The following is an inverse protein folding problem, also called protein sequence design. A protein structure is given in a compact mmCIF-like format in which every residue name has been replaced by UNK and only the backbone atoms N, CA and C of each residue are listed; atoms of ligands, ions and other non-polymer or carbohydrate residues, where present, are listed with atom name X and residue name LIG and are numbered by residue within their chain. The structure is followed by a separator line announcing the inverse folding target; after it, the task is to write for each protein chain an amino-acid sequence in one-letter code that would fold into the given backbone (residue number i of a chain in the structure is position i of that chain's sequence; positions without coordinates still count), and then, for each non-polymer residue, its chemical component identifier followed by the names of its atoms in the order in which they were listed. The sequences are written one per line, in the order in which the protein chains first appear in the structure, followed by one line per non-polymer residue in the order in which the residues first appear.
data_IF_469667256588
#
_entry.id   IF_469667256588
#
_cell.length_a   1.000
_cell.length_b   1.000
_cell.length_c   1.000
_cell.angle_alpha   90.00
_cell.angle_beta   90.00
_cell.angle_gamma   90.00
#
_symmetry.space_group_name_H-M   'P 1'
#
loop_
_entity.id
_entity.type
_entity.pdbx_description
1 polymer ?
#
# COMPACT_ATOMS: atom_id res chain seq x y z
N UNK A 1 15.21 4.19 -5.73
CA UNK A 1 14.36 3.56 -4.75
C UNK A 1 14.21 4.22 -3.71
N UNK A 2 13.06 5.12 -3.44
CA UNK A 2 12.49 6.43 -2.03
C UNK A 2 11.94 4.98 -0.74
N UNK A 3 12.61 4.68 0.26
CA UNK A 3 12.13 4.58 1.29
C UNK A 3 11.30 4.98 1.42
N UNK A 4 10.43 5.47 2.23
CA UNK A 4 9.64 6.70 3.39
C UNK A 4 9.64 5.16 4.72
N UNK A 5 10.18 6.44 5.27
CA UNK A 5 10.24 5.75 7.38
C UNK A 5 8.67 7.02 7.80
N UNK A 6 7.75 6.14 8.27
CA UNK A 6 7.19 6.91 9.23
C UNK A 6 7.20 6.39 10.88
N UNK A 7 7.18 7.27 11.70
CA UNK A 7 7.10 6.84 12.98
C UNK A 7 6.16 7.75 13.43
N UNK A 8 4.58 6.66 13.98
CA UNK A 8 3.60 7.26 14.80
C UNK A 8 4.18 7.91 16.11
N UNK A 9 4.52 9.54 16.15
CA UNK A 9 5.31 10.32 16.88
C UNK A 9 4.26 10.06 18.34
N UNK A 10 4.41 9.30 19.46
CA UNK A 10 3.76 10.23 20.79
C UNK A 10 5.41 10.93 21.29
N UNK A 11 4.72 11.62 21.66
CA UNK A 11 5.69 13.06 22.35
C UNK A 11 6.35 12.12 23.02
N UNK A 12 7.82 12.37 22.73
CA UNK A 12 8.78 12.05 23.49
C UNK A 12 10.41 13.18 23.14
N UNK A 13 10.71 14.13 23.94
CA UNK A 13 11.62 15.07 23.98
C UNK A 13 13.01 14.02 24.05
N UNK A 14 13.97 13.90 22.80
CA UNK A 14 15.44 14.05 23.41
C UNK A 14 16.19 14.44 21.32
N UNK A 15 17.14 14.96 21.85
CA UNK A 15 18.10 16.00 20.80
C UNK A 15 18.26 15.78 20.05
N UNK A 16 17.98 16.72 19.23
CA UNK A 16 18.13 16.89 17.48
C UNK A 16 19.78 16.79 16.97
N UNK A 17 20.87 16.00 17.31
CA UNK A 17 21.78 15.62 17.33
C UNK A 17 22.17 14.98 16.34
N UNK A 18 21.62 13.60 16.26
CA UNK A 18 22.09 12.20 16.14
C UNK A 18 21.53 11.86 14.28
N UNK A 19 19.99 12.73 14.23
CA UNK A 19 19.54 12.18 12.94
C UNK A 19 20.76 11.93 11.54
N UNK A 20 21.51 12.81 11.21
CA UNK A 20 22.13 12.92 9.63
C UNK A 20 23.44 11.84 9.62
N UNK A 21 23.45 10.92 10.29
CA UNK A 21 24.54 9.94 10.40
C UNK A 21 23.97 8.66 10.15
N UNK A 22 22.77 8.15 10.21
CA UNK A 22 21.72 6.84 9.74
C UNK A 22 21.82 6.81 8.08
N UNK A 23 21.59 8.17 7.87
CA UNK A 23 21.23 8.04 6.17
C UNK A 23 22.53 7.57 5.26
N UNK A 24 23.61 7.65 5.94
CA UNK A 24 25.34 7.63 5.41
C UNK A 24 25.13 5.98 4.74
N UNK A 25 24.88 5.35 5.74
CA UNK A 25 25.56 3.71 6.00
C UNK A 25 24.32 2.74 5.00
N UNK A 26 22.94 2.98 4.73
CA UNK A 26 22.42 2.59 3.79
C UNK A 26 22.62 2.52 2.02
N UNK A 27 23.52 3.86 1.87
CA UNK A 27 23.99 4.45 0.74
C UNK A 27 24.34 3.20 0.04
N UNK A 28 25.26 2.47 -0.13
CA UNK A 28 26.21 1.42 -0.64
C UNK A 28 25.44 0.77 -1.82
N UNK A 29 23.84 -0.12 -1.20
CA UNK A 29 22.72 -0.88 -1.75
C UNK A 29 22.31 -0.44 -2.82
N UNK A 30 21.82 1.23 -2.29
CA UNK A 30 21.08 1.61 -3.47
C UNK A 30 21.72 2.60 -4.27
N UNK A 31 22.95 2.12 -4.49
CA UNK A 31 24.36 2.80 -5.56
C UNK A 31 24.12 1.94 -6.57
N UNK A 32 23.71 0.97 -6.64
CA UNK A 32 23.55 -0.07 -7.57
C UNK A 32 22.38 -0.11 -8.74
N UNK A 33 21.26 0.48 -8.35
CA UNK A 33 19.97 0.87 -9.00
C UNK A 33 20.21 2.56 -9.89
N UNK A 34 21.67 2.84 -10.57
CA UNK A 34 21.74 3.76 -10.91
C UNK A 34 21.97 3.44 -12.15
N UNK A 35 20.92 3.64 -13.91
CA UNK A 35 21.43 3.26 -15.62
C UNK A 35 22.11 5.40 -15.24
N UNK A 36 22.85 5.33 -16.39
CA UNK A 36 23.61 6.74 -16.25
C UNK A 36 22.63 7.76 -17.33
N UNK A 37 22.06 8.34 -16.40
CA UNK A 37 21.78 9.78 -17.39
C UNK A 37 22.29 10.91 -16.81
N UNK A 38 23.69 11.21 -17.54
CA UNK A 38 24.31 12.16 -17.36
C UNK A 38 23.14 13.72 -17.88
N UNK A 39 23.56 14.72 -16.78
CA UNK A 39 23.46 16.10 -16.85
C UNK A 39 24.02 17.06 -15.64
N UNK A 40 24.56 17.96 -15.98
CA UNK A 40 25.88 18.25 -15.18
C UNK A 40 25.35 19.55 -14.18
N UNK A 41 25.50 19.86 -12.77
CA UNK A 41 25.20 20.44 -12.68
C UNK A 41 26.36 22.23 -12.19
N UNK A 42 25.98 23.36 -12.98
CA UNK A 42 26.34 24.35 -12.72
C UNK A 42 25.88 25.22 -11.27
N UNK A 43 26.97 25.70 -10.21
CA UNK A 43 27.00 26.62 -9.17
C UNK A 43 27.38 27.97 -9.89
N UNK A 44 26.69 28.84 -9.14
CA UNK A 44 26.73 30.52 -8.92
C UNK A 44 26.19 31.29 -7.69
N UNK A 45 26.92 32.20 -7.35
CA UNK A 45 26.89 32.78 -6.05
C UNK A 45 26.32 33.63 -5.88
N UNK A 46 26.81 33.99 -4.36
CA UNK A 46 25.44 34.77 -3.39
C UNK A 46 25.65 36.13 -3.73
N UNK A 47 24.80 37.13 -3.13
CA UNK A 47 25.24 38.72 -2.63
C UNK A 47 24.17 39.46 -3.45
N UNK A 48 23.29 40.21 -2.01
CA UNK A 48 22.70 41.33 -2.20
C UNK A 48 21.57 42.21 -1.63
N UNK A 49 22.08 43.00 -1.58
CA UNK A 49 21.10 43.94 0.10
C UNK A 49 20.31 44.93 -0.50
N UNK A 50 19.34 45.33 0.62
CA UNK A 50 18.23 46.18 0.20
C UNK A 50 18.05 47.60 -0.68
N UNK A 51 16.99 47.55 -1.28
CA UNK A 51 16.24 49.21 -1.67
C UNK A 51 15.13 49.15 -2.23
N UNK A 52 14.66 50.55 -1.42
CA UNK A 52 13.27 50.96 -0.96
C UNK A 52 12.44 51.14 -2.41
N UNK A 53 11.18 51.25 -2.58
CA UNK A 53 10.34 51.95 -2.92
C UNK A 53 9.27 51.05 -4.23
N UNK A 54 8.02 52.29 -3.78
CA UNK A 54 6.42 51.56 -4.11
C UNK A 54 5.83 51.57 -5.18
N UNK A 55 5.14 50.36 -5.17
CA UNK A 55 3.88 49.94 -6.22
C UNK A 55 3.12 49.21 -5.99
N UNK A 56 1.65 50.13 -5.36
CA UNK A 56 0.64 48.92 -5.21
C UNK A 56 0.36 47.94 -6.66
N UNK A 57 0.63 46.74 -5.94
CA UNK A 57 0.88 45.39 -6.66
C UNK A 57 -0.61 44.92 -5.57
N UNK A 58 -1.90 45.33 -6.52
CA UNK A 58 -2.98 43.86 -6.17
C UNK A 58 -2.27 42.94 -6.06
N UNK A 59 -1.72 41.69 -5.15
CA UNK A 59 -2.36 40.54 -4.57
C UNK A 59 -3.30 40.04 -4.43
N UNK A 60 -3.78 39.85 -5.64
CA UNK A 60 -5.01 38.55 -5.58
C UNK A 60 -4.29 37.40 -4.99
N UNK A 61 -3.96 37.35 -4.40
CA UNK A 61 -4.23 36.13 -3.05
C UNK A 61 -4.48 35.22 -3.73
N UNK A 62 -4.10 33.78 -5.07
CA UNK A 62 -5.04 32.67 -5.44
C UNK A 62 -4.64 31.78 -3.99
N UNK A 63 -4.88 32.16 -2.71
CA UNK A 63 -5.12 31.22 -1.57
C UNK A 63 -5.75 29.67 -2.57
N UNK A 64 -6.00 29.36 -3.48
CA UNK A 64 -6.48 28.15 -4.07
C UNK A 64 -6.20 26.73 -2.42
N UNK A 65 -7.67 27.36 -2.17
CA UNK A 65 -8.42 26.53 -0.80
C UNK A 65 -8.68 25.13 -1.24
N UNK A 66 -7.06 24.33 -1.07
CA UNK A 66 -6.55 22.84 -1.34
C UNK A 66 -7.80 21.84 -0.50
N UNK A 67 -8.28 21.72 -1.32
CA UNK A 67 -9.70 20.66 -0.84
C UNK A 67 -9.09 19.78 0.05
N UNK A 68 -10.02 19.59 0.84
CA UNK A 68 -9.40 18.40 2.20
C UNK A 68 -9.90 16.63 2.06
N UNK A 69 -9.29 16.39 2.59
CA UNK A 69 -9.60 14.26 1.83
C UNK A 69 -10.04 14.27 3.46
N UNK A 70 -11.46 13.51 3.53
CA UNK A 70 -12.21 13.15 4.78
C UNK A 70 -12.26 11.00 4.31
N UNK A 71 -11.97 10.50 5.54
CA UNK A 71 -12.42 9.10 5.57
C UNK A 71 -13.66 9.00 6.10
N UNK A 72 -14.36 7.90 5.55
CA UNK A 72 -14.92 7.15 6.41
C UNK A 72 -14.97 5.75 6.06
N UNK A 73 -15.26 5.23 7.50
CA UNK A 73 -15.21 3.30 7.51
C UNK A 73 -16.50 3.01 7.69
N UNK A 74 -17.07 2.20 7.02
CA UNK A 74 -18.73 1.40 6.69
C UNK A 74 -17.87 0.08 7.22
N UNK A 75 -18.98 -1.24 7.34
CA UNK A 75 -19.31 -2.35 7.59
C UNK A 75 -20.19 -3.03 7.01
N UNK A 76 -20.31 -4.40 6.43
CA UNK A 76 -21.79 -4.89 6.09
C UNK A 76 -21.16 -6.43 5.92
N UNK A 77 -22.20 -7.36 6.11
CA UNK A 77 -21.75 -8.67 5.80
C UNK A 77 -22.73 -9.38 4.75
N UNK A 78 -21.81 -9.49 3.79
CA UNK A 78 -22.29 -10.46 2.19
C UNK A 78 -22.17 -11.50 2.08
N UNK A 79 -22.82 -12.67 1.55
CA UNK A 79 -22.01 -13.88 0.91
C UNK A 79 -22.12 -13.63 -0.55
N UNK A 80 -21.13 -14.93 -0.92
CA UNK A 80 -21.02 -14.74 -2.46
C UNK A 80 -20.38 -16.13 -2.78
N UNK A 81 -19.89 -16.50 -3.89
CA UNK A 81 -18.72 -17.37 -4.76
C UNK A 81 -19.07 -16.87 -6.09
N UNK A 82 -17.34 -17.45 -6.37
CA UNK A 82 -16.85 -17.37 -7.84
C UNK A 82 -17.18 -18.29 -8.65
N UNK A 83 -17.75 -17.96 -9.63
CA UNK A 83 -18.69 -18.95 -10.62
C UNK A 83 -18.69 -18.54 -12.18
N UNK A 84 -17.95 -18.96 -13.14
CA UNK A 84 -18.26 -18.61 -14.27
C UNK A 84 -18.80 -20.01 -15.55
N UNK A 85 -19.97 -19.86 -15.28
CA UNK A 85 -21.15 -20.78 -15.76
C UNK A 85 -20.83 -21.53 -16.89
N UNK A 86 -19.47 -20.79 -17.96
CA UNK A 86 -19.41 -21.37 -18.77
C UNK A 86 -18.56 -22.61 -18.69
N UNK A 87 -17.72 -22.79 -17.15
CA UNK A 87 -16.51 -23.85 -16.83
C UNK A 87 -17.65 -24.91 -16.01
N UNK A 88 -16.88 -26.26 -15.83
CA UNK A 88 -17.30 -27.45 -14.98
C UNK A 88 -17.16 -26.60 -13.66
N UNK A 89 -17.65 -27.55 -12.98
CA UNK A 89 -17.47 -27.37 -11.13
C UNK A 89 -16.02 -27.84 -10.62
N UNK A 90 -15.16 -28.64 -11.54
CA UNK A 90 -14.03 -28.87 -11.63
C UNK A 90 -12.73 -27.82 -12.00
N UNK A 91 -13.12 -27.38 -13.34
CA UNK A 91 -12.74 -25.91 -13.61
C UNK A 91 -12.56 -24.72 -12.91
N UNK A 92 -14.18 -24.78 -12.18
CA UNK A 92 -13.94 -23.41 -11.38
C UNK A 92 -13.23 -23.75 -9.70
N UNK A 93 -13.70 -24.79 -9.45
CA UNK A 93 -12.44 -25.65 -8.68
C UNK A 93 -10.77 -25.17 -8.18
N UNK A 94 -10.82 -25.40 -9.85
CA UNK A 94 -9.03 -25.43 -9.86
C UNK A 94 -8.42 -23.93 -10.16
N UNK A 95 -9.65 -23.10 -10.53
CA UNK A 95 -9.22 -21.70 -10.60
C UNK A 95 -9.72 -20.47 -9.25
N UNK A 96 -10.60 -20.75 -8.56
CA UNK A 96 -11.45 -20.01 -7.83
C UNK A 96 -10.86 -21.06 -6.37
N UNK A 97 -10.29 -21.83 -6.50
CA UNK A 97 -10.23 -22.62 -4.80
C UNK A 97 -11.03 -22.44 -3.93
N UNK A 98 -11.48 -22.65 -3.06
CA UNK A 98 -11.94 -22.45 -1.82
C UNK A 98 -13.47 -21.40 -2.38
N UNK A 99 -12.80 -20.45 -3.22
CA UNK A 99 -13.65 -18.73 -2.93
C UNK A 99 -14.82 -19.70 -4.13
N UNK A 100 -14.71 -20.75 -4.65
CA UNK A 100 -15.68 -21.49 -5.91
C UNK A 100 -16.91 -21.87 -4.91
N UNK A 101 -16.86 -22.15 -3.83
CA UNK A 101 -18.14 -22.46 -2.65
C UNK A 101 -18.76 -21.58 -2.13
N UNK A 102 -19.94 -21.70 -1.64
CA UNK A 102 -20.91 -20.02 -1.26
C UNK A 102 -19.92 -20.20 -0.07
N UNK A 103 -19.83 -18.99 0.49
CA UNK A 103 -18.84 -18.40 1.68
C UNK A 103 -19.67 -16.95 2.07
N UNK A 104 -19.09 -16.22 3.14
CA UNK A 104 -19.29 -15.25 3.33
C UNK A 104 -18.20 -14.02 4.11
N UNK A 105 -18.36 -13.00 4.44
CA UNK A 105 -17.31 -12.18 4.79
C UNK A 105 -17.87 -10.95 5.68
N UNK A 106 -17.24 -10.05 6.45
CA UNK A 106 -17.66 -9.00 7.16
C UNK A 106 -16.53 -8.19 6.56
N UNK A 107 -16.97 -7.31 5.51
CA UNK A 107 -15.83 -6.34 4.61
C UNK A 107 -16.24 -5.40 5.34
N UNK A 108 -15.05 -4.58 5.23
CA UNK A 108 -14.48 -3.40 5.50
C UNK A 108 -14.47 -2.04 4.40
N UNK A 109 -15.12 -1.30 4.12
CA UNK A 109 -14.99 -0.26 3.38
C UNK A 109 -14.68 0.70 3.57
N UNK A 110 -13.53 1.47 3.54
CA UNK A 110 -12.94 2.98 3.50
C UNK A 110 -13.11 3.72 2.08
N UNK A 111 -14.39 4.71 2.80
CA UNK A 111 -14.31 5.63 1.51
C UNK A 111 -13.98 6.98 1.50
N UNK A 112 -12.98 7.68 0.51
CA UNK A 112 -11.97 8.88 1.20
C UNK A 112 -13.08 9.67 0.13
N UNK A 113 -13.16 11.00 0.55
CA UNK A 113 -14.15 12.22 -0.32
C UNK A 113 -12.78 13.44 -0.14
N UNK A 114 -13.02 13.91 -1.28
CA UNK A 114 -12.51 15.29 -1.59
C UNK A 114 -13.62 16.04 -1.68
N UNK A 115 -13.60 16.76 -0.31
CA UNK A 115 -14.52 18.30 0.08
C UNK A 115 -14.01 19.51 0.14
N UNK A 116 -14.61 20.24 0.15
CA UNK A 116 -14.45 22.14 0.50
C UNK A 116 -13.69 22.24 1.70
N UNK A 117 -12.89 22.65 1.69
CA UNK A 117 -12.28 23.12 3.40
C UNK A 117 -13.41 23.80 3.95
N UNK A 118 -13.04 23.19 5.44
CA UNK A 118 -13.95 23.60 6.35
C UNK A 118 -15.65 23.24 5.94
N UNK A 119 -15.59 22.20 5.45
CA UNK A 119 -16.84 21.52 5.35
C UNK A 119 -17.64 20.94 6.79
N UNK A 120 -19.06 21.76 7.13
CA UNK A 120 -19.31 21.80 8.30
C UNK A 120 -19.83 20.63 8.73
N UNK A 121 -19.71 20.09 10.21
CA UNK A 121 -19.70 18.53 10.56
C UNK A 121 -21.42 18.12 9.70
N UNK A 122 -21.99 19.06 10.16
CA UNK A 122 -23.65 18.36 9.65
C UNK A 122 -23.59 17.97 8.37
N UNK A 123 -23.03 18.22 7.49
CA UNK A 123 -22.37 17.91 5.74
C UNK A 123 -21.89 16.71 5.73
N UNK A 124 -21.01 16.60 7.03
CA UNK A 124 -20.34 15.07 7.08
C UNK A 124 -20.98 14.31 7.21
N UNK A 125 -21.84 14.56 8.44
CA UNK A 125 -22.46 13.55 9.26
C UNK A 125 -23.46 12.91 8.11
N UNK A 126 -24.20 14.31 6.86
CA UNK A 126 -25.27 13.89 6.60
C UNK A 126 -24.65 12.88 5.16
N UNK A 127 -23.47 13.03 4.54
CA UNK A 127 -22.33 12.10 3.79
C UNK A 127 -22.65 10.83 4.05
N UNK A 128 -21.85 10.84 5.19
CA UNK A 128 -21.41 9.42 6.22
C UNK A 128 -22.55 8.74 6.14
N UNK A 129 -24.08 9.33 6.26
CA UNK A 129 -25.11 8.82 6.95
C UNK A 129 -25.99 8.11 4.88
N UNK A 130 -25.40 8.80 4.08
CA UNK A 130 -26.21 8.85 2.89
C UNK A 130 -25.17 7.49 2.25
N UNK A 131 -24.02 7.30 2.59
CA UNK A 131 -23.17 6.87 2.20
C UNK A 131 -23.28 5.06 3.17
N UNK A 132 -23.21 5.13 3.99
CA UNK A 132 -24.13 4.24 5.09
C UNK A 132 -25.55 3.19 4.70
N UNK A 133 -25.75 4.38 4.11
CA UNK A 133 -27.79 3.88 3.54
C UNK A 133 -27.40 3.54 2.30
N UNK A 134 -26.41 3.88 1.56
CA UNK A 134 -26.26 2.89 0.21
C UNK A 134 -25.82 1.84 0.06
N UNK A 135 -24.77 1.84 0.67
CA UNK A 135 -23.89 0.27 1.13
C UNK A 135 -24.56 -1.04 1.62
N UNK A 136 -25.36 -0.21 2.86
CA UNK A 136 -26.46 -1.14 3.27
C UNK A 136 -27.22 -1.71 2.50
N UNK A 137 -28.11 -1.04 2.21
CA UNK A 137 -29.61 -1.30 0.83
C UNK A 137 -29.07 -2.30 -0.03
N UNK A 138 -27.89 -2.41 -0.69
CA UNK A 138 -27.29 -3.33 -1.59
C UNK A 138 -26.49 -4.51 -1.62
N UNK A 139 -25.83 -4.32 -0.11
CA UNK A 139 -24.86 -5.34 -0.03
C UNK A 139 -25.34 -6.15 1.43
N UNK A 140 -25.73 -5.46 2.32
CA UNK A 140 -25.76 -6.07 4.11
C UNK A 140 -26.76 -6.85 4.12
N UNK A 141 -26.55 -8.45 4.82
CA UNK A 141 -26.77 -10.06 4.42
C UNK A 141 -27.67 -10.19 3.26
N UNK A 142 -27.11 -10.10 2.53
CA UNK A 142 -27.03 -10.60 0.96
C UNK A 142 -26.10 -11.50 0.41
N UNK A 143 -26.79 -12.16 -0.36
CA UNK A 143 -26.15 -12.63 -1.56
C UNK A 143 -25.52 -12.11 -2.67
N UNK A 144 -23.83 -11.67 -2.72
CA UNK A 144 -24.00 -10.51 -3.49
C UNK A 144 -24.32 -10.83 -5.57
N UNK A 145 -23.70 -12.48 -5.60
CA UNK A 145 -24.01 -12.86 -7.23
C UNK A 145 -25.56 -13.05 -7.71
N UNK A 146 -26.42 -13.17 -6.14
CA UNK A 146 -27.60 -13.55 -6.70
C UNK A 146 -28.76 -12.70 -6.28
N UNK A 147 -28.35 -11.66 -5.75
CA UNK A 147 -29.44 -10.77 -5.16
C UNK A 147 -28.70 -9.39 -6.05
N UNK A 148 -27.92 -8.94 -6.44
CA UNK A 148 -27.15 -7.63 -6.70
C UNK A 148 -26.86 -7.62 -8.11
N UNK A 149 -28.01 -6.75 -8.93
CA UNK A 149 -27.77 -6.58 -10.46
C UNK A 149 -26.31 -6.77 -11.35
N UNK A 150 -25.61 -5.91 -10.60
CA UNK A 150 -24.45 -5.95 -11.54
C UNK A 150 -23.40 -6.76 -10.85
N UNK A 151 -23.84 -7.68 -10.05
CA UNK A 151 -22.50 -9.44 -10.04
C UNK A 151 -23.50 -10.69 -10.84
N UNK A 152 -24.57 -10.29 -11.69
CA UNK A 152 -24.77 -11.49 -11.81
C UNK A 152 -24.08 -12.02 -12.82
N UNK A 153 -23.78 -11.13 -13.48
CA UNK A 153 -22.97 -11.63 -14.81
C UNK A 153 -21.19 -11.00 -14.84
N UNK A 154 -20.98 -10.74 -13.63
CA UNK A 154 -19.69 -10.22 -12.87
C UNK A 154 -19.34 -10.97 -11.58
N UNK A 155 -18.04 -11.17 -11.36
CA UNK A 155 -17.89 -11.83 -9.96
C UNK A 155 -17.44 -10.45 -9.12
N UNK A 156 -18.26 -10.78 -8.31
CA UNK A 156 -18.39 -10.39 -7.21
C UNK A 156 -16.48 -10.10 -6.23
N UNK A 157 -16.15 -9.94 -6.78
CA UNK A 157 -14.12 -10.01 -6.58
C UNK A 157 -13.89 -8.50 -5.60
N UNK A 158 -13.44 -8.83 -4.57
CA UNK A 158 -12.60 -7.29 -3.98
C UNK A 158 -12.68 -6.18 -5.00
N UNK A 159 -11.90 -6.19 -5.64
CA UNK A 159 -11.67 -5.17 -6.57
C UNK A 159 -12.91 -4.80 -7.84
N UNK A 160 -13.65 -5.89 -8.22
CA UNK A 160 -14.79 -5.66 -8.61
C UNK A 160 -15.68 -4.76 -7.75
N UNK A 161 -15.71 -4.88 -6.51
CA UNK A 161 -16.39 -4.20 -5.23
C UNK A 161 -15.85 -3.19 -5.28
N UNK A 162 -14.64 -2.84 -4.91
CA UNK A 162 -14.41 -1.52 -5.00
C UNK A 162 -14.35 -0.65 -6.05
N UNK A 163 -14.28 -1.27 -7.83
CA UNK A 163 -14.54 -0.11 -8.76
C UNK A 163 -16.22 -0.18 -8.40
N UNK A 164 -17.00 -1.00 -8.69
CA UNK A 164 -18.57 -0.67 -8.57
C UNK A 164 -19.22 0.70 -7.56
N UNK A 165 -18.25 0.35 -5.80
CA UNK A 165 -19.20 1.06 -4.99
C UNK A 165 -18.36 2.24 -5.34
N UNK A 166 -17.04 2.78 -6.09
CA UNK A 166 -16.44 3.87 -6.23
C UNK A 166 -17.23 4.77 -7.28
N UNK A 167 -17.81 3.75 -8.05
CA UNK A 167 -19.05 4.21 -9.26
C UNK A 167 -20.06 5.20 -8.55
N UNK A 168 -21.25 3.58 -8.25
CA UNK A 168 -22.09 4.32 -7.52
C UNK A 168 -22.17 4.99 -6.31
N UNK A 169 -21.35 5.18 -5.73
CA UNK A 169 -21.15 6.07 -4.76
C UNK A 169 -20.89 7.79 -5.18
N UNK A 170 -19.92 7.63 -6.31
CA UNK A 170 -19.82 9.22 -6.61
C UNK A 170 -20.85 9.41 -8.01
N UNK A 171 -21.52 8.63 -8.41
CA UNK A 171 -22.90 8.85 -8.92
C UNK A 171 -24.02 9.27 -8.44
N UNK A 172 -24.25 8.39 -7.20
CA UNK A 172 -25.79 8.57 -6.42
C UNK A 172 -25.91 9.13 -5.70
N UNK A 173 -24.86 9.57 -5.33
CA UNK A 173 -24.43 10.73 -4.15
C UNK A 173 -24.17 12.04 -5.05
N UNK A 174 -23.58 11.90 -5.81
CA UNK A 174 -23.22 13.70 -6.56
C UNK A 174 -21.84 13.81 -5.87
N UNK A 175 -20.97 12.86 -5.04
CA UNK A 175 -20.31 13.04 -4.41
C UNK A 175 -18.78 13.13 -4.92
N UNK A 176 -17.35 13.71 -4.36
CA UNK A 176 -16.44 13.66 -5.46
C UNK A 176 -15.77 12.46 -4.56
N UNK A 177 -16.00 11.18 -4.86
CA UNK A 177 -15.51 10.22 -4.42
C UNK A 177 -14.15 9.68 -5.02
N UNK A 178 -12.75 10.45 -3.98
CA UNK A 178 -11.67 10.04 -4.55
C UNK A 178 -11.36 8.61 -4.37
N UNK A 179 -11.26 7.89 -3.43
CA UNK A 179 -11.08 6.61 -3.61
C UNK A 179 -11.65 5.92 -2.61
N UNK A 180 -12.38 4.37 -3.33
CA UNK A 180 -12.49 3.41 -2.04
C UNK A 180 -12.19 2.16 -1.79
N UNK A 181 -11.58 1.71 -1.03
CA UNK A 181 -11.05 0.65 -0.12
C UNK A 181 -11.78 -0.63 0.04
N UNK A 182 -11.96 -1.65 -0.37
CA UNK A 182 -12.72 -2.87 0.19
C UNK A 182 -11.95 -3.88 0.63
N UNK A 183 -11.93 -4.44 2.26
CA UNK A 183 -11.33 -5.08 2.29
C UNK A 183 -12.26 -6.51 3.22
N UNK A 184 -11.87 -7.59 2.60
CA UNK A 184 -12.43 -8.77 2.68
C UNK A 184 -12.11 -9.62 3.32
N UNK A 185 -11.00 -9.44 4.33
CA UNK A 185 -10.23 -9.73 5.60
C UNK A 185 -9.51 -9.08 6.20
N UNK A 186 -8.83 -9.03 7.67
CA UNK A 186 -7.90 -8.52 7.95
C UNK A 186 -6.90 -8.59 6.96
N UNK A 187 -6.73 -9.69 5.81
CA UNK A 187 -5.31 -9.53 5.50
C UNK A 187 -5.74 -9.45 4.05
N UNK A 188 -6.83 -8.84 3.39
CA UNK A 188 -7.10 -8.70 1.82
C UNK A 188 -7.80 -7.83 1.64
N UNK A 189 -7.39 -6.97 0.93
CA UNK A 189 -8.07 -5.43 0.45
C UNK A 189 -7.75 -5.51 -1.17
N UNK A 190 -8.86 -4.68 -1.74
CA UNK A 190 -8.23 -3.81 -2.71
C UNK A 190 -9.02 -2.46 -3.02
N UNK A 191 -8.61 -2.05 -3.51
CA UNK A 191 -8.90 -0.21 -3.80
C UNK A 191 -8.93 0.41 -5.17
N UNK A 192 -9.75 1.22 -5.19
CA UNK A 192 -9.79 1.60 -6.44
C UNK A 192 -10.37 3.29 -6.29
N UNK A 193 -8.98 4.30 -7.18
CA UNK A 193 -8.60 5.49 -6.99
C UNK A 193 -9.32 6.61 -8.25
N UNK A 194 -10.48 5.75 -9.03
CA UNK A 194 -10.95 6.35 -10.25
C UNK A 194 -9.50 6.11 -11.50
N UNK A 195 -8.06 5.60 -11.42
CA UNK A 195 -7.37 5.71 -12.40
C UNK A 195 -7.91 4.39 -13.36
N UNK A 196 -7.83 4.38 -14.72
CA UNK A 196 -7.72 3.87 -15.92
C UNK A 196 -6.69 3.78 -16.72
N UNK A 197 -6.73 3.02 -17.52
CA UNK A 197 -5.98 1.94 -18.38
C UNK A 197 -6.57 1.92 -19.66
N UNK A 198 -6.04 1.85 -20.90
CA UNK A 198 -6.78 1.95 -22.24
C UNK A 198 -6.05 0.29 -22.30
N UNK A 199 -7.02 -0.56 -23.07
CA UNK A 199 -6.50 -1.68 -23.60
C UNK A 199 -6.01 -1.46 -24.89
N UNK A 200 -5.29 -2.67 -24.87
CA UNK A 200 -5.75 -2.81 -26.76
C UNK A 200 -6.51 -2.95 -27.90
N UNK A 201 -7.54 -2.90 -27.09
CA UNK A 201 -8.91 -2.19 -28.14
C UNK A 201 -9.40 -1.24 -28.18
N UNK A 202 -8.65 -0.32 -27.15
CA UNK A 202 -9.09 1.39 -27.22
C UNK A 202 -9.95 1.38 -25.58
N UNK A 203 -10.25 0.00 -25.13
CA UNK A 203 -11.10 0.54 -23.72
C UNK A 203 -10.52 0.98 -22.70
N UNK A 204 -11.49 1.61 -22.08
CA UNK A 204 -10.89 1.84 -20.66
C UNK A 204 -10.75 1.18 -19.55
N UNK A 205 -9.99 0.72 -19.12
CA UNK A 205 -10.13 0.06 -17.86
C UNK A 205 -9.86 0.09 -16.52
N UNK A 206 -10.75 -0.27 -15.82
CA UNK A 206 -9.81 0.21 -14.19
C UNK A 206 -8.84 -0.24 -14.09
N UNK A 207 -7.91 0.21 -13.28
CA UNK A 207 -6.84 0.17 -12.82
C UNK A 207 -6.77 0.00 -10.89
N UNK A 208 -6.69 -1.23 -10.56
CA UNK A 208 -6.95 -1.18 -8.76
C UNK A 208 -5.54 -1.83 -8.03
N UNK A 209 -5.64 -1.90 -7.26
CA UNK A 209 -4.91 -2.07 -6.18
C UNK A 209 -5.11 -3.31 -5.18
N UNK A 210 -4.46 -4.25 -5.20
CA UNK A 210 -4.83 -5.52 -4.55
C UNK A 210 -3.75 -5.25 -3.27
N UNK A 211 -4.05 -5.45 -2.33
CA UNK A 211 -3.09 -5.64 -0.71
C UNK A 211 -3.22 -6.51 0.31
N UNK A 212 -2.02 -7.86 0.16
CA UNK A 212 -2.55 -8.93 0.82
C UNK A 212 -1.25 -8.88 1.98
N UNK A 213 -1.78 -9.36 3.83
CA UNK A 213 -0.92 -9.39 4.19
C UNK A 213 -0.36 -10.73 5.12
N UNK A 214 1.34 -10.29 5.24
CA UNK A 214 1.65 -11.65 5.95
C UNK A 214 2.27 -11.29 7.00
N UNK A 215 2.32 -12.41 7.85
CA UNK A 215 3.43 -12.18 8.79
C UNK A 215 4.46 -13.65 8.58
N UNK A 216 5.50 -13.12 9.63
CA UNK A 216 6.74 -13.63 9.48
C UNK A 216 7.63 -13.21 11.05
N UNK A 217 8.30 -13.67 11.90
CA UNK A 217 8.99 -14.03 13.09
C UNK A 217 10.34 -13.95 12.81
N UNK A 218 11.23 -12.71 12.81
CA UNK A 218 12.68 -12.94 12.91
C UNK A 218 13.30 -12.10 13.85
N UNK A 219 14.71 -12.85 13.95
CA UNK A 219 15.59 -12.41 15.25
C UNK A 219 16.95 -11.81 14.55
N UNK A 220 17.58 -10.79 14.53
CA UNK A 220 18.34 -9.97 14.47
C UNK A 220 19.72 -9.17 14.86
N UNK A 221 20.76 -8.54 14.32
CA UNK A 221 21.58 -7.41 15.12
C UNK A 221 21.42 -6.42 14.02
N UNK A 222 21.56 -5.34 14.65
CA UNK A 222 21.75 -3.59 13.98
C UNK A 222 23.48 -3.76 13.67
N UNK A 223 24.33 -4.51 12.99
CA UNK A 223 25.52 -4.51 13.76
C UNK A 223 26.36 -3.95 11.79
N UNK A 224 27.40 -3.19 11.91
CA UNK A 224 27.98 -2.98 10.85
C UNK A 224 29.15 -3.70 11.27
N UNK A 225 30.00 -4.90 10.53
CA UNK A 225 31.16 -5.62 10.79
C UNK A 225 32.24 -4.56 9.97
N UNK A 226 32.26 -3.00 9.64
CA UNK A 226 33.25 -2.10 9.34
C UNK A 226 33.01 -1.09 10.61
N UNK A 227 32.81 -1.24 11.79
CA UNK A 227 32.29 -0.27 12.61
C UNK A 227 32.67 -1.38 14.48
N UNK A 228 33.72 -0.58 14.88
CA UNK A 228 33.78 -1.19 16.49
C UNK A 228 32.62 -1.32 16.98
N UNK A 229 32.39 -2.15 18.19
CA UNK A 229 30.99 -2.41 19.05
C UNK A 229 30.78 -1.36 19.81
N UNK A 230 31.72 -0.18 20.17
CA UNK A 230 31.60 1.23 20.45
C UNK A 230 30.50 1.83 19.42
N UNK A 231 31.37 2.04 18.46
CA UNK A 231 30.82 2.74 17.07
C UNK A 231 29.18 2.35 17.32
N UNK A 232 29.11 0.19 16.77
CA UNK A 232 27.51 0.09 16.62
C UNK A 232 26.55 0.40 17.85
N UNK A 233 27.24 0.61 18.65
CA UNK A 233 26.31 0.91 20.73
C UNK A 233 25.69 2.45 19.99
N UNK A 234 27.20 3.00 19.79
CA UNK A 234 26.07 4.67 19.44
C UNK A 234 25.66 4.75 18.52
N UNK A 235 25.02 3.71 17.71
CA UNK A 235 24.59 4.21 16.28
C UNK A 235 22.98 3.52 16.63
N UNK A 236 23.25 2.45 16.87
CA UNK A 236 22.11 1.45 17.11
C UNK A 236 21.52 0.80 18.17
N UNK A 237 22.01 1.81 19.64
CA UNK A 237 21.56 1.48 20.34
C UNK A 237 21.34 0.07 21.43
N UNK A 238 20.02 -0.19 21.70
CA UNK A 238 19.72 -1.49 22.01
C UNK A 238 19.41 -2.69 21.32
N UNK A 239 19.65 -2.13 19.78
CA UNK A 239 19.31 -3.16 18.82
C UNK A 239 20.73 -3.47 18.38
N UNK A 240 22.11 -3.18 18.89
CA UNK A 240 23.40 -3.46 18.70
C UNK A 240 23.49 -4.87 19.46
N UNK A 241 22.62 -5.02 20.28
CA UNK A 241 22.69 -6.52 21.27
C UNK A 241 23.69 -7.29 20.50
N UNK A 242 24.84 -7.55 21.09
CA UNK A 242 25.68 -9.53 20.75
C UNK A 242 24.74 -10.07 20.38
N UNK A 243 23.55 -10.84 21.52
CA UNK A 243 22.90 -11.50 21.43
C UNK A 243 22.12 -11.44 20.64
N UNK A 244 21.61 -10.45 19.79
CA UNK A 244 20.28 -9.68 18.79
C UNK A 244 18.90 -9.70 19.42
N UNK A 245 17.81 -9.48 19.06
CA UNK A 245 16.87 -9.39 19.58
C UNK A 245 15.74 -9.50 18.06
N UNK A 246 14.23 -9.59 18.32
CA UNK A 246 13.33 -10.16 17.41
C UNK A 246 12.34 -9.13 17.02
N UNK A 247 11.78 -9.79 16.26
CA UNK A 247 10.20 -9.39 16.02
C UNK A 247 9.28 -10.19 15.38
N UNK A 248 8.28 -9.98 15.69
CA UNK A 248 6.78 -10.34 14.77
C UNK A 248 6.53 -9.30 13.83
N UNK A 249 7.18 -9.59 12.14
CA UNK A 249 6.95 -8.26 11.33
C UNK A 249 5.52 -8.89 10.87
N UNK A 250 4.92 -7.74 10.42
CA UNK A 250 3.27 -7.38 9.94
C UNK A 250 4.24 -7.21 8.22
N UNK A 251 4.02 -7.82 7.16
CA UNK A 251 4.39 -7.49 5.71
C UNK A 251 2.69 -7.47 5.00
N UNK A 252 2.58 -6.15 4.61
CA UNK A 252 1.96 -5.80 3.31
C UNK A 252 2.40 -5.78 2.02
N UNK A 253 2.10 -6.50 0.73
CA UNK A 253 2.17 -6.87 -0.44
C UNK A 253 1.21 -5.75 -1.28
N UNK A 254 1.42 -4.63 -1.67
CA UNK A 254 0.35 -4.32 -2.74
C UNK A 254 0.85 -4.30 -4.24
N UNK A 255 -0.30 -5.28 -5.10
CA UNK A 255 0.49 -5.43 -6.06
C UNK A 255 -1.50 -4.26 -6.78
N UNK A 256 -1.02 -4.10 -8.34
CA UNK A 256 -1.24 -2.72 -9.12
C UNK A 256 -1.92 -3.50 -10.63
N UNK A 257 -2.83 -3.41 -11.39
CA UNK A 257 -2.92 -4.14 -12.43
C UNK A 257 -4.79 -3.87 -12.93
N UNK A 258 -4.91 -4.02 -13.93
CA UNK A 258 -6.05 -4.15 -14.54
C UNK A 258 -6.59 -5.28 -14.37
N UNK A 259 -8.12 -5.48 -13.47
CA UNK A 259 -8.57 -6.85 -13.61
C UNK A 259 -9.12 -7.75 -14.52
N UNK A 260 -8.49 -9.02 -14.70
CA UNK A 260 -8.87 -10.00 -15.72
C UNK A 260 -10.22 -9.61 -16.03
N UNK A 261 -10.73 -9.65 -17.25
CA UNK A 261 -11.62 -9.20 -17.57
C UNK A 261 -13.30 -10.78 -17.33
N UNK A 262 -12.68 -11.62 -17.38
CA UNK A 262 -13.03 -12.40 -16.72
C UNK A 262 -13.59 -12.98 -15.44
N UNK A 263 -12.27 -13.15 -15.11
CA UNK A 263 -11.63 -13.10 -13.54
C UNK A 263 -12.35 -12.36 -12.66
N UNK A 264 -12.01 -11.05 -13.11
CA UNK A 264 -12.29 -9.79 -12.10
C UNK A 264 -10.82 -9.34 -11.19
N UNK A 265 -9.80 -10.59 -11.32
CA UNK A 265 -8.94 -10.19 -10.44
C UNK A 265 -8.25 -9.89 -11.38
N UNK A 266 -7.06 -8.86 -10.10
CA UNK A 266 -5.87 -8.26 -10.90
C UNK A 266 -4.21 -9.26 -10.93
N UNK A 267 -4.50 -10.15 -9.94
CA UNK A 267 -3.74 -11.38 -9.78
C UNK A 267 -4.79 -12.50 -8.71
N UNK A 268 -4.33 -13.91 -9.37
CA UNK A 268 -4.92 -15.19 -8.37
C UNK A 268 -4.11 -14.91 -7.11
N UNK A 269 -4.48 -14.87 -6.02
CA UNK A 269 -4.13 -14.76 -5.04
C UNK A 269 -3.19 -15.73 -4.21
N UNK A 270 -3.71 -17.06 -4.56
CA UNK A 270 -3.09 -18.15 -4.57
C UNK A 270 -1.26 -18.25 -5.10
N UNK A 271 -0.97 -17.74 -6.42
CA UNK A 271 -0.01 -17.47 -7.32
C UNK A 271 0.50 -16.22 -6.30
N UNK A 272 -0.34 -15.18 -5.70
CA UNK A 272 0.80 -13.97 -5.06
C UNK A 272 0.86 -15.06 -3.68
N UNK A 273 0.22 -15.60 -2.59
CA UNK A 273 0.90 -16.20 -2.14
C UNK A 273 1.62 -17.29 -1.98
N UNK A 274 1.75 -17.84 -3.02
CA UNK A 274 2.88 -19.03 -3.00
C UNK A 274 4.26 -18.56 -3.63
N UNK A 275 4.06 -17.00 -4.75
CA UNK A 275 4.93 -16.10 -4.87
C UNK A 275 6.03 -15.67 -3.61
N UNK A 276 5.39 -15.19 -3.17
CA UNK A 276 5.67 -14.46 -1.15
C UNK A 276 6.37 -15.74 -0.42
N UNK A 277 5.46 -16.79 -0.29
CA UNK A 277 5.97 -18.02 0.29
C UNK A 277 7.83 -17.87 -0.33
N UNK A 278 7.53 -18.72 -1.58
CA UNK A 278 8.90 -18.74 -2.26
C UNK A 278 9.83 -17.69 -2.22
N UNK A 279 10.05 -16.75 -2.46
CA UNK A 279 10.53 -15.39 -2.70
C UNK A 279 11.21 -14.67 -1.53
N UNK A 280 10.05 -14.75 -0.40
CA UNK A 280 10.22 -14.05 0.75
C UNK A 280 10.13 -14.47 2.17
N UNK A 281 9.34 -15.31 2.00
CA UNK A 281 8.82 -15.76 3.64
C UNK A 281 10.05 -16.88 4.04
N UNK A 282 10.54 -18.01 2.93
CA UNK A 282 11.13 -18.87 3.22
C UNK A 282 12.74 -18.42 3.41
N UNK A 283 12.63 -17.13 2.86
CA UNK A 283 14.26 -16.09 3.78
C UNK A 283 14.10 -15.67 4.61
N UNK A 284 12.89 -15.58 5.48
CA UNK A 284 13.11 -14.29 6.65
C UNK A 284 12.55 -15.33 8.03
N UNK A 285 11.37 -16.03 7.76
CA UNK A 285 10.76 -16.60 8.53
C UNK A 285 11.76 -17.66 9.17
N UNK A 286 10.75 -17.87 10.74
CA UNK A 286 11.96 -18.00 12.09
C UNK A 286 13.58 -18.33 11.82
N UNK A 287 13.59 -17.17 10.87
CA UNK A 287 15.54 -17.27 10.67
C UNK A 287 16.09 -15.98 11.83
N UNK A 288 17.30 -16.60 12.33
CA UNK A 288 18.39 -15.16 12.82
C UNK A 288 18.82 -14.84 11.25
N UNK A 289 18.29 -13.65 10.84
CA UNK A 289 18.74 -12.72 10.06
C UNK A 289 20.31 -12.58 9.14
N UNK A 290 21.14 -12.19 10.49
CA UNK A 290 22.90 -11.99 9.95
C UNK A 290 23.23 -12.97 9.80
N UNK A 291 22.87 -14.31 9.97
CA UNK A 291 23.58 -15.65 9.39
C UNK A 291 23.31 -16.43 8.31
N UNK A 292 21.41 -16.58 8.60
CA UNK A 292 20.91 -16.97 7.46
C UNK A 292 20.43 -16.75 6.24
N UNK A 293 19.95 -15.24 6.25
CA UNK A 293 19.86 -14.45 5.04
C UNK A 293 20.99 -13.17 4.34
N UNK A 294 21.51 -14.01 3.22
CA UNK A 294 22.55 -13.18 2.44
C UNK A 294 21.26 -12.21 1.72
N UNK A 295 21.81 -10.65 2.27
CA UNK A 295 23.27 -9.90 2.05
C UNK A 295 22.95 -9.79 3.52
N UNK A 296 22.38 -9.92 4.27
CA UNK A 296 22.45 -9.79 5.94
C UNK A 296 23.29 -10.55 6.67
N UNK A 297 24.52 -10.75 5.85
CA UNK A 297 25.56 -11.67 6.84
C UNK A 297 26.50 -10.53 6.75
N UNK A 298 26.37 -9.38 5.85
CA UNK A 298 27.30 -8.09 5.37
C UNK A 298 26.81 -6.98 5.73
N UNK A 299 25.32 -6.80 5.75
CA UNK A 299 24.75 -5.32 5.92
C UNK A 299 23.73 -5.47 6.94
N UNK A 300 23.90 -4.30 7.74
CA UNK A 300 22.94 -4.71 8.83
C UNK A 300 21.17 -4.71 8.33
N UNK A 301 20.22 -5.72 9.06
CA UNK A 301 19.30 -5.71 8.50
C UNK A 301 17.91 -5.08 9.22
N UNK A 302 18.53 -3.21 8.63
CA UNK A 302 18.00 -2.52 9.11
C UNK A 302 16.33 -3.22 8.32
N UNK A 303 15.34 -2.34 9.01
CA UNK A 303 13.76 -2.15 8.06
C UNK A 303 13.54 -1.90 6.47
N UNK A 304 14.65 -0.64 6.96
CA UNK A 304 14.78 -0.24 5.15
C UNK A 304 15.00 -1.03 4.25
N UNK A 305 16.43 -1.96 4.68
CA UNK A 305 17.11 -2.73 3.80
C UNK A 305 15.96 -4.15 3.55
N UNK A 306 15.49 -4.64 5.10
CA UNK A 306 14.44 -5.64 4.69
C UNK A 306 13.21 -5.22 3.49
N UNK A 307 12.78 -4.12 3.53
CA UNK A 307 12.02 -3.44 2.24
C UNK A 307 12.58 -3.84 1.08
N UNK A 308 13.82 -3.13 1.23
CA UNK A 308 14.67 -3.29 -0.44
C UNK A 308 15.16 -4.42 -0.66
N UNK A 309 15.38 -5.57 0.18
CA UNK A 309 15.73 -6.83 -0.33
C UNK A 309 14.24 -7.52 -0.41
N UNK A 310 13.57 -7.27 -0.18
CA UNK A 310 11.58 -7.91 -0.36
C UNK A 310 11.49 -7.46 -1.75
N UNK A 311 11.70 -6.33 -2.36
CA UNK A 311 11.31 -5.23 -3.35
C UNK A 311 11.91 -6.02 -4.47
N UNK A 312 13.34 -6.12 -4.55
CA UNK A 312 14.22 -6.70 -5.30
C UNK A 312 13.97 -8.08 -6.15
N UNK A 313 13.80 -8.74 -4.70
CA UNK A 313 13.13 -9.94 -4.83
C UNK A 313 11.97 -10.38 -5.93
N UNK A 314 10.85 -9.65 -5.51
CA UNK A 314 9.23 -9.75 -5.87
C UNK A 314 9.47 -9.02 -7.59
N UNK A 315 10.05 -8.45 -7.43
CA UNK A 315 10.06 -6.81 -8.57
C UNK A 315 10.16 -7.91 -9.82
N UNK A 316 11.03 -8.71 -9.88
CA UNK A 316 11.44 -9.39 -11.94
C UNK A 316 9.57 -10.50 -11.53
N UNK A 317 9.47 -11.00 -10.70
CA UNK A 317 8.02 -11.69 -11.50
C UNK A 317 6.49 -10.76 -11.41
N UNK A 318 6.74 -9.64 -11.18
CA UNK A 318 5.73 -8.81 -11.25
C UNK A 318 5.87 -7.55 -11.68
N UNK A 319 5.70 -8.28 -13.52
CA UNK A 319 5.98 -6.97 -14.49
C UNK A 319 4.60 -7.53 -15.79
N UNK A 320 4.12 -8.12 -15.52
CA UNK A 320 3.01 -8.21 -16.24
C UNK A 320 1.71 -7.11 -15.95
N UNK A 321 0.92 -8.13 -16.01
CA UNK A 321 -0.94 -7.52 -15.70
C UNK A 321 -0.57 -6.69 -14.29
N UNK A 322 0.06 -7.83 -13.28
CA UNK A 322 -0.01 -7.24 -11.77
C UNK A 322 1.66 -6.46 -12.06
N UNK A 323 1.67 -5.57 -11.15
CA UNK A 323 2.80 -4.89 -10.55
C UNK A 323 2.60 -4.73 -9.63
N UNK A 324 4.38 -4.67 -9.40
CA UNK A 324 4.41 -4.74 -7.42
C UNK A 324 4.39 -3.24 -7.51
N UNK A 325 3.76 -2.71 -6.61
CA UNK A 325 3.29 -1.27 -6.36
C UNK A 325 3.23 -0.95 -4.68
N UNK A 326 3.31 -1.48 -3.84
CA UNK A 326 3.95 -1.08 -2.38
C UNK A 326 4.38 -2.33 -1.57
N UNK A 327 5.62 -2.40 -0.99
CA UNK A 327 6.02 -2.87 0.13
C UNK A 327 5.57 -2.44 1.28
N UNK A 328 5.41 -2.42 2.62
CA UNK A 328 4.82 -2.12 3.79
C UNK A 328 5.48 -2.84 4.83
N UNK A 329 6.53 -3.07 5.74
CA UNK A 329 7.25 -3.62 6.49
C UNK A 329 6.75 -2.96 8.00
N UNK A 330 5.94 -3.44 8.55
CA UNK A 330 5.68 -3.15 10.33
C UNK A 330 6.80 -3.94 11.26
N UNK A 331 7.70 -3.20 11.44
CA UNK A 331 8.54 -3.66 12.22
C UNK A 331 8.19 -4.04 13.86
N UNK A 332 7.39 -3.22 14.59
CA UNK A 332 6.41 -3.08 15.26
C UNK A 332 5.18 -2.57 15.26
N UNK A 333 4.02 -2.46 16.00
CA UNK A 333 2.79 -2.01 15.47
C UNK A 333 2.51 -0.56 15.89
N UNK A 334 3.89 0.21 15.98
CA UNK A 334 4.27 1.79 16.42
C UNK A 334 5.02 2.41 14.86
N UNK A 335 5.84 1.44 14.22
CA UNK A 335 6.88 1.73 13.28
C UNK A 335 6.30 1.09 12.10
N UNK A 336 6.86 1.48 10.81
CA UNK A 336 6.71 0.80 9.37
C UNK A 336 7.35 1.99 8.38
N UNK A 337 7.98 0.72 7.85
CA UNK A 337 8.91 1.43 6.64
C UNK A 337 8.56 0.99 5.11
N UNK A 338 8.21 2.04 4.50
CA UNK A 338 7.67 1.56 3.04
C UNK A 338 8.41 1.74 1.76
N UNK A 339 8.14 0.76 0.57
CA UNK A 339 8.30 1.39 -0.38
C UNK A 339 7.39 1.54 -1.04
N UNK A 340 7.45 2.15 -2.06
CA UNK A 340 6.10 2.88 -3.35
C UNK A 340 6.76 2.95 -4.61
N UNK A 341 6.27 2.29 -5.57
CA UNK A 341 6.42 2.55 -7.08
C UNK A 341 6.33 3.74 -7.69
N UNK A 342 6.97 4.21 -8.09
CA UNK A 342 7.02 5.81 -8.68
C UNK A 342 5.69 5.49 -9.94
N UNK A 343 4.82 6.94 -9.66
CA UNK A 343 3.68 7.02 -10.48
C UNK A 343 4.02 6.95 -12.03
#
# INVERSE_FOLDING_TARGET
MHIRVVHHLVHLHHDRGQAGQVLRAGNQFLRRLKTPSKRRWHSSPPHGSLSTSGGAISHRVHLGLMRQRVAFRFAFEASHFYRLPHLSDEDNARLFGKASRHHGHNYQVEVVYRLAPQTPAAALETLAHATRQRIDAQFDHRCINIEHPAFREQLPTTENLAVYLWRDLREGLNAAVEEVSVHESETLASAYAGEQATDSEGVARPVVTMTRLYTFSAAHRLYNPHLSDEQNRAIYGKCANPYGHGHDYKLEITVKGVPDPITGMVMNLTELDALVQAEVLRHLDHKYLNEETPPFDHIPPTSENLVAFIVERLTPHLQGNARLHRVRLWETPRSYFEWQAES
#
